data_IF_174275557073
#
_entry.id   IF_174275557073
#
_cell.length_a   1.000
_cell.length_b   1.000
_cell.length_c   1.000
_cell.angle_alpha   90.00
_cell.angle_beta   90.00
_cell.angle_gamma   90.00
#
_symmetry.space_group_name_H-M   'P 1'
#
loop_
_entity.id
_entity.type
_entity.pdbx_description
1 polymer ?
#
# COMPACT_ATOMS: atom_id res chain seq x y z
N UNK A 1 16.70 6.33 11.77
CA UNK A 1 15.10 5.95 10.99
C UNK A 1 14.83 4.59 10.74
N UNK A 2 14.00 4.22 10.67
CA UNK A 2 13.07 2.70 9.53
C UNK A 2 13.25 3.49 8.35
N UNK A 3 12.94 2.19 7.24
CA UNK A 3 12.92 2.66 6.29
C UNK A 3 11.55 2.20 5.74
N UNK A 4 10.86 2.97 5.02
CA UNK A 4 9.64 3.15 4.84
C UNK A 4 9.01 2.17 3.05
N UNK A 5 8.59 1.07 3.66
CA UNK A 5 8.02 0.14 2.22
C UNK A 5 6.66 0.51 1.78
N UNK A 6 6.21 1.23 0.77
CA UNK A 6 4.67 1.55 0.45
C UNK A 6 4.12 0.37 -0.89
N UNK A 7 3.30 -0.51 -0.08
CA UNK A 7 2.60 -1.84 -0.82
C UNK A 7 2.01 -1.19 -1.69
N UNK A 8 1.81 -1.27 -3.36
CA UNK A 8 1.36 -0.83 -4.51
C UNK A 8 0.13 -1.84 -5.18
N UNK A 9 -0.69 -2.08 -5.40
CA UNK A 9 -1.60 -2.65 -6.33
C UNK A 9 -2.49 -2.41 -6.11
N UNK A 10 -3.87 -2.79 -7.03
CA UNK A 10 -5.06 -3.27 -6.69
C UNK A 10 -5.71 -4.00 -5.87
N UNK A 11 -7.00 -3.61 -4.71
CA UNK A 11 -7.72 -5.19 -4.28
C UNK A 11 -7.52 -6.59 -4.74
N UNK A 12 -7.16 -7.42 -4.55
CA UNK A 12 -6.95 -8.42 -4.99
C UNK A 12 -5.54 -8.99 -5.90
N UNK A 13 -4.86 -7.81 -5.47
CA UNK A 13 -3.53 -8.30 -5.80
C UNK A 13 -2.02 -9.42 -5.34
N UNK A 14 -2.94 -9.11 -4.45
CA UNK A 14 -1.60 -10.46 -3.31
C UNK A 14 -0.61 -9.32 -2.81
N UNK A 15 -0.56 -8.03 -2.18
CA UNK A 15 -0.34 -7.11 -2.06
C UNK A 15 0.31 -7.41 -0.24
N UNK A 16 -1.14 -7.85 0.04
CA UNK A 16 -1.01 -7.81 1.73
C UNK A 16 -0.22 -9.39 2.02
N UNK A 17 -0.77 -10.55 1.45
CA UNK A 17 0.30 -11.88 1.76
C UNK A 17 1.35 -11.66 1.33
N UNK A 18 1.95 -11.17 0.12
CA UNK A 18 3.36 -11.17 0.51
C UNK A 18 4.04 -10.19 1.30
N UNK A 19 3.26 -8.65 1.89
CA UNK A 19 4.11 -8.13 2.65
C UNK A 19 4.34 -9.05 3.79
N UNK A 20 2.98 -9.72 4.38
CA UNK A 20 2.84 -10.73 5.79
C UNK A 20 4.09 -11.99 5.18
N UNK A 21 4.41 -12.02 4.18
CA UNK A 21 6.10 -12.94 4.49
C UNK A 21 7.25 -12.52 4.50
N UNK A 22 7.24 -11.53 4.74
CA UNK A 22 8.70 -10.45 4.70
C UNK A 22 9.04 -9.81 6.04
N UNK A 23 7.62 -9.13 6.60
CA UNK A 23 7.85 -8.59 8.08
C UNK A 23 7.88 -9.61 8.73
N UNK A 24 9.19 -8.78 9.98
CA UNK A 24 9.51 -9.82 11.36
C UNK A 24 9.49 -9.36 12.44
N UNK A 25 9.97 -8.90 13.40
CA UNK A 25 10.23 -8.98 15.10
C UNK A 25 10.54 -7.16 14.31
N UNK A 26 11.51 -6.67 13.84
CA UNK A 26 11.97 -5.83 13.62
C UNK A 26 11.10 -4.79 12.51
N UNK A 27 10.25 -5.00 12.11
CA UNK A 27 9.65 -4.20 11.55
C UNK A 27 7.90 -3.95 11.80
N UNK A 28 7.26 -2.70 11.56
CA UNK A 28 6.06 -2.74 12.18
C UNK A 28 4.82 -2.92 10.67
N UNK A 29 4.19 -2.93 10.39
CA UNK A 29 2.87 -3.46 9.74
C UNK A 29 1.59 -2.81 9.52
N UNK A 30 1.37 -1.63 9.08
CA UNK A 30 0.57 -0.45 8.93
C UNK A 30 -0.56 -1.08 7.79
N UNK A 31 -1.59 -1.58 8.21
CA UNK A 31 -2.96 -2.09 7.15
C UNK A 31 -3.88 -1.05 7.17
N UNK A 32 -4.17 -0.12 5.81
CA UNK A 32 -5.11 0.71 5.94
C UNK A 32 -6.63 0.06 5.98
N UNK A 33 -6.76 -1.64 5.58
CA UNK A 33 -7.95 -2.11 5.72
C UNK A 33 -8.06 -2.61 6.59
N UNK A 34 -7.04 -3.00 7.67
CA UNK A 34 -7.36 -2.86 9.04
C UNK A 34 -7.81 -1.88 9.79
N UNK A 35 -7.36 -0.46 9.52
CA UNK A 35 -7.96 0.31 9.96
C UNK A 35 -9.34 0.69 9.88
N UNK A 36 -9.59 0.11 8.46
CA UNK A 36 -11.25 0.70 8.11
C UNK A 36 -11.98 -0.31 8.80
N UNK A 37 -11.76 -1.37 9.32
CA UNK A 37 -12.20 -2.89 9.63
C UNK A 37 -12.60 -2.26 11.08
N UNK A 38 -11.48 -1.37 11.84
CA UNK A 38 -11.75 -1.19 13.12
C UNK A 38 -12.56 -0.01 13.63
N UNK A 39 -12.89 1.11 12.32
CA UNK A 39 -13.77 2.08 12.52
C UNK A 39 -14.90 1.84 12.17
N UNK A 40 -14.98 1.13 11.00
CA UNK A 40 -16.33 0.97 10.22
C UNK A 40 -17.29 0.21 10.16
N UNK A 41 -18.42 -0.14 11.03
CA UNK A 41 -18.97 -0.94 11.53
C UNK A 41 -19.93 -1.42 10.15
N UNK A 42 -19.91 -3.12 10.64
CA UNK A 42 -20.31 -4.13 9.78
C UNK A 42 -21.82 -3.42 8.39
N UNK A 43 -22.03 -2.83 8.88
CA UNK A 43 -23.84 -2.45 8.87
C UNK A 43 -23.71 -0.98 8.22
N UNK A 44 -22.21 -0.15 8.02
CA UNK A 44 -21.68 0.91 7.64
C UNK A 44 -21.31 1.03 6.06
N UNK A 45 -21.58 1.94 4.90
CA UNK A 45 -20.95 1.82 3.71
C UNK A 45 -19.19 1.68 4.32
N UNK A 46 -18.72 0.83 3.11
CA UNK A 46 -17.28 0.62 3.22
C UNK A 46 -16.39 2.03 2.98
N UNK A 47 -16.75 2.97 2.65
CA UNK A 47 -16.11 4.35 2.71
C UNK A 47 -16.68 5.09 3.39
N UNK A 48 -17.37 4.92 4.30
CA UNK A 48 -17.95 6.12 5.35
C UNK A 48 -17.01 7.30 6.32
N UNK A 49 -16.19 6.63 6.21
CA UNK A 49 -14.85 7.01 7.02
C UNK A 49 -13.73 6.87 6.95
N UNK A 50 -13.50 7.52 5.14
CA UNK A 50 -12.33 7.22 4.75
C UNK A 50 -11.23 8.41 5.02
N UNK A 51 -11.72 9.61 5.41
CA UNK A 51 -11.29 10.77 6.48
C UNK A 51 -10.26 10.12 7.71
N UNK A 52 -11.24 9.75 7.99
CA UNK A 52 -10.55 9.15 9.42
C UNK A 52 -9.92 7.57 9.50
N UNK A 53 -9.75 7.25 8.63
CA UNK A 53 -9.06 6.18 8.14
C UNK A 53 -7.78 6.30 7.46
N UNK A 54 -7.61 7.39 6.40
CA UNK A 54 -6.71 8.68 6.44
C UNK A 54 -6.02 8.65 7.10
N UNK A 55 -6.08 10.10 8.57
CA UNK A 55 -5.60 10.21 9.18
C UNK A 55 -4.82 9.21 9.81
N UNK A 56 -5.55 8.20 10.70
CA UNK A 56 -4.80 6.95 11.11
C UNK A 56 -3.82 6.17 10.46
N UNK A 57 -3.94 6.29 9.16
CA UNK A 57 -2.98 5.39 9.27
C UNK A 57 -1.67 5.92 8.65
N UNK A 58 -1.77 7.43 8.57
CA UNK A 58 -0.80 8.16 8.10
C UNK A 58 -0.50 8.44 9.72
N UNK A 59 -0.90 8.72 10.60
CA UNK A 59 -0.10 8.74 12.08
C UNK A 59 0.36 7.30 12.49
N UNK A 60 -0.23 6.19 12.46
CA UNK A 60 0.23 4.81 12.56
C UNK A 60 1.59 4.90 11.51
N UNK A 61 1.91 5.52 10.31
CA UNK A 61 2.90 4.94 9.70
C UNK A 61 3.97 6.19 10.47
N UNK A 62 3.76 7.18 10.59
CA UNK A 62 4.73 8.39 10.83
C UNK A 62 5.50 7.74 12.34
N UNK A 63 4.49 7.38 12.93
CA UNK A 63 5.11 7.00 14.44
C UNK A 63 6.11 5.49 14.40
N UNK A 64 5.57 4.39 13.52
CA UNK A 64 6.40 3.60 12.76
C UNK A 64 7.56 3.96 12.60
N UNK A 65 7.67 5.00 12.08
CA UNK A 65 9.03 5.13 11.50
C UNK A 65 10.10 5.36 12.59
N UNK A 66 10.09 5.78 13.57
CA UNK A 66 10.63 6.34 14.87
C UNK A 66 10.74 4.53 15.42
N UNK A 67 9.92 3.81 15.37
CA UNK A 67 9.72 2.99 16.42
C UNK A 67 9.97 1.36 15.18
N UNK A 68 9.89 1.61 14.65
CA UNK A 68 10.56 -0.06 13.86
C UNK A 68 12.36 0.29 13.81
N UNK A 69 12.70 -1.28 13.79
CA UNK A 69 14.35 -0.88 13.54
C UNK A 69 15.15 -1.26 12.12
N UNK A 70 13.67 -1.52 11.39
CA UNK A 70 14.20 -2.02 9.70
C UNK A 70 13.02 -1.16 9.09
N UNK A 71 11.98 -1.58 8.96
CA UNK A 71 10.80 -1.20 8.03
C UNK A 71 9.45 -0.95 8.38
N UNK A 72 9.03 -0.07 8.02
CA UNK A 72 7.51 0.23 7.96
C UNK A 72 6.96 -0.10 6.99
N UNK A 73 6.26 -1.45 7.35
CA UNK A 73 5.06 -1.06 5.62
C UNK A 73 3.65 -0.54 5.69
N UNK A 74 3.82 0.17 4.83
CA UNK A 74 2.47 0.87 4.50
C UNK A 74 1.44 0.10 3.25
N UNK A 75 0.52 -0.83 4.10
CA UNK A 75 -0.06 -1.59 3.23
C UNK A 75 -1.53 -0.98 2.62
N UNK A 76 -1.69 -0.50 1.44
CA UNK A 76 -2.71 0.52 0.87
C UNK A 76 -2.67 0.35 -0.46
N UNK A 77 -3.25 0.56 -1.08
CA UNK A 77 -3.26 0.53 -2.81
C UNK A 77 -2.23 1.51 -3.44
N UNK A 78 -2.28 3.04 -2.89
CA UNK A 78 -1.03 3.51 -3.79
C UNK A 78 -0.87 3.73 -4.57
N UNK A 79 -2.29 3.65 -5.85
CA UNK A 79 -1.93 3.42 -7.33
C UNK A 79 -1.51 4.59 -7.93
N UNK A 80 -1.38 5.88 -7.41
CA UNK A 80 -1.10 7.11 -8.07
C UNK A 80 -0.13 7.93 -7.66
N UNK A 81 0.84 9.09 -8.20
CA UNK A 81 1.33 9.91 -7.23
C UNK A 81 0.06 10.92 -6.73
N UNK A 82 -0.37 11.31 -6.37
CA UNK A 82 -1.38 11.75 -5.64
C UNK A 82 -1.98 11.28 -4.49
N UNK A 83 -1.78 9.59 -4.16
CA UNK A 83 -2.40 9.18 -3.53
C UNK A 83 -0.67 8.49 -2.47
N UNK A 84 0.39 8.57 -3.09
CA UNK A 84 1.37 7.81 -2.43
C UNK A 84 1.72 9.72 -2.00
N UNK A 85 1.53 10.86 -2.13
CA UNK A 85 2.11 11.97 -2.00
C UNK A 85 0.80 12.52 -0.30
N UNK A 86 -0.10 12.27 -0.29
CA UNK A 86 -0.58 12.01 0.47
C UNK A 86 -0.21 11.06 1.99
N UNK A 87 0.37 10.59 1.88
CA UNK A 87 1.44 10.37 2.44
C UNK A 87 2.43 10.65 3.08
N UNK A 88 3.22 11.02 1.90
CA UNK A 88 4.51 11.42 2.13
C UNK A 88 4.74 12.73 2.37
N UNK A 89 4.30 13.35 2.25
CA UNK A 89 3.54 15.21 2.65
C UNK A 89 3.33 15.17 3.82
N UNK A 90 2.55 14.35 4.62
CA UNK A 90 2.37 13.78 5.76
C UNK A 90 2.74 13.70 7.06
N UNK A 91 3.66 12.95 6.86
CA UNK A 91 4.86 12.64 7.56
C UNK A 91 5.56 13.28 8.27
N UNK A 92 6.01 13.45 9.65
CA UNK A 92 6.62 14.52 10.58
C UNK A 92 8.13 13.95 10.62
N UNK A 93 8.07 12.41 10.41
CA UNK A 93 9.24 11.74 10.59
C UNK A 93 9.72 11.46 9.31
N UNK A 94 10.83 11.54 9.17
CA UNK A 94 11.54 11.14 7.47
C UNK A 94 12.23 9.49 7.85
N UNK A 95 11.88 8.90 6.89
CA UNK A 95 12.62 7.49 6.45
C UNK A 95 13.86 7.39 6.13
N UNK A 96 14.57 6.62 6.75
CA UNK A 96 15.85 6.98 5.79
C UNK A 96 16.40 6.33 4.47
N UNK A 97 14.77 5.37 3.79
CA UNK A 97 14.70 5.18 2.79
C UNK A 97 13.07 5.12 2.28
N UNK A 98 12.75 5.30 1.33
CA UNK A 98 11.07 4.88 0.62
C UNK A 98 11.31 4.20 -0.48
N UNK A 99 10.61 2.80 -0.07
CA UNK A 99 10.65 1.65 -1.35
C UNK A 99 9.12 1.34 -2.06
N UNK A 100 9.08 0.82 -3.01
CA UNK A 100 7.72 0.69 -3.72
C UNK A 100 7.54 -0.88 -3.71
N UNK A 101 7.01 -1.29 -3.37
CA UNK A 101 6.74 -2.94 -3.97
C UNK A 101 5.53 -2.85 -4.65
N UNK A 102 5.13 -3.02 -5.80
CA UNK A 102 4.17 -2.82 -6.71
C UNK A 102 3.65 -4.19 -7.49
N UNK A 103 2.60 -4.89 -6.72
CA UNK A 103 2.23 -5.95 -7.12
C UNK A 103 1.17 -6.04 -8.70
N UNK A 104 2.24 -6.12 -9.50
CA UNK A 104 0.94 -5.79 -11.00
C UNK A 104 0.30 -7.23 -10.97
N UNK A 105 -1.06 -6.60 -11.50
CA UNK A 105 -1.90 -8.01 -11.76
C UNK A 105 -2.97 -7.98 -13.10
N UNK A 106 -3.28 -8.64 -13.74
CA UNK A 106 -4.49 -8.11 -14.91
C UNK A 106 -6.30 -7.64 -14.07
N UNK A 107 -6.60 -6.94 -14.86
CA UNK A 107 -8.09 -6.23 -14.24
C UNK A 107 -8.50 -7.86 -14.17
N UNK A 108 -8.59 -9.00 -14.64
CA UNK A 108 -9.28 -9.60 -15.31
C UNK A 108 -9.02 -10.26 -13.58
N UNK A 109 -7.75 -11.14 -12.70
CA UNK A 109 -7.15 -11.40 -12.11
C UNK A 109 -7.84 -10.83 -11.11
N UNK A 110 -7.70 -9.85 -10.93
CA UNK A 110 -7.99 -8.69 -9.60
C UNK A 110 -9.49 -9.04 -9.58
N UNK A 111 -10.35 -8.99 -10.31
CA UNK A 111 -11.72 -9.21 -10.27
C UNK A 111 -12.26 -10.59 -9.88
N UNK A 112 -11.65 -11.44 -10.39
CA UNK A 112 -11.89 -13.13 -9.87
C UNK A 112 -11.27 -12.96 -8.47
N UNK A 113 -10.26 -12.53 -8.07
CA UNK A 113 -9.87 -12.72 -6.56
C UNK A 113 -10.72 -12.20 -5.57
N UNK A 114 -10.88 -11.03 -6.13
CA UNK A 114 -12.27 -10.33 -5.73
C UNK A 114 -13.77 -11.11 -5.34
N UNK A 115 -13.99 -11.21 -6.46
CA UNK A 115 -15.48 -12.40 -6.45
C UNK A 115 -15.27 -13.66 -5.39
N UNK A 116 -14.14 -14.02 -4.97
CA UNK A 116 -13.80 -14.96 -3.70
C UNK A 116 -14.04 -14.36 -2.68
N UNK A 117 -14.06 -13.12 -2.47
CA UNK A 117 -14.02 -12.58 -0.94
C UNK A 117 -15.56 -12.34 -0.47
N UNK A 118 -15.88 -12.21 0.81
CA UNK A 118 -17.16 -12.09 1.46
C UNK A 118 -17.10 -11.34 2.65
N UNK A 119 -18.47 -10.65 2.52
CA UNK A 119 -18.95 -9.14 3.43
C UNK A 119 -18.06 -8.39 3.26
N UNK A 120 -17.01 -7.71 4.30
CA UNK A 120 -16.85 -6.51 4.15
C UNK A 120 -14.94 -6.28 3.24
N UNK A 121 -14.75 -7.52 2.93
CA UNK A 121 -13.77 -7.52 2.30
C UNK A 121 -13.51 -7.39 0.62
N UNK A 122 -15.08 -7.68 0.22
CA UNK A 122 -15.78 -7.68 -1.18
C UNK A 122 -16.06 -6.52 -1.49
N UNK A 123 -14.93 -6.39 -2.40
CA UNK A 123 -15.08 -4.39 -3.02
C UNK A 123 -15.78 -4.00 -4.22
N UNK A 124 -16.38 -3.21 -4.28
CA UNK A 124 -17.68 -3.38 -5.38
C UNK A 124 -16.31 -3.12 -6.64
N UNK A 125 -17.22 -4.27 -7.83
CA UNK A 125 -16.36 -4.43 -8.79
C UNK A 125 -15.52 -2.64 -9.65
N UNK A 126 -16.96 -1.90 -9.87
CA UNK A 126 -16.81 -0.27 -10.20
C UNK A 126 -15.32 0.25 -9.72
N UNK A 127 -15.62 0.21 -8.29
CA UNK A 127 -14.17 0.31 -7.42
C UNK A 127 -13.20 0.06 -8.44
N UNK A 128 -12.88 -1.50 -8.56
CA UNK A 128 -11.41 -2.11 -8.60
C UNK A 128 -11.55 -1.42 -10.19
N UNK A 129 -11.95 -1.12 -10.73
CA UNK A 129 -11.97 -0.68 -12.06
C UNK A 129 -11.22 0.58 -12.25
N UNK A 130 -12.35 1.73 -11.57
CA UNK A 130 -11.53 2.88 -11.94
C UNK A 130 -10.53 2.92 -10.84
N UNK A 131 -9.75 2.38 -9.98
CA UNK A 131 -8.75 1.94 -9.50
C UNK A 131 -8.14 1.09 -10.48
N UNK A 132 -7.95 0.60 -10.74
CA UNK A 132 -7.19 0.34 -12.13
C UNK A 132 -6.91 1.15 -12.85
N UNK A 133 -7.48 2.12 -14.02
CA UNK A 133 -7.27 3.43 -14.55
C UNK A 133 -6.83 3.85 -13.77
N UNK A 134 -6.75 4.17 -12.98
CA UNK A 134 -5.72 4.99 -11.90
C UNK A 134 -3.94 4.75 -11.82
N UNK A 135 -3.64 3.82 -12.01
CA UNK A 135 -2.47 3.14 -11.96
C UNK A 135 -1.61 4.46 -12.72
N UNK A 136 -0.49 4.99 -12.01
CA UNK A 136 0.62 5.37 -12.33
C UNK A 136 2.10 5.19 -12.01
N UNK A 137 2.77 4.70 -12.52
CA UNK A 137 4.04 4.04 -11.68
C UNK A 137 5.05 5.42 -11.56
N UNK A 138 5.65 5.11 -10.25
CA UNK A 138 6.36 6.21 -9.39
C UNK A 138 7.41 7.36 -10.20
N UNK A 139 7.68 8.19 -10.29
CA UNK A 139 8.36 8.71 -10.88
C UNK A 139 9.54 9.31 -9.77
N UNK A 140 10.64 9.44 -10.37
CA UNK A 140 11.67 10.08 -9.53
C UNK A 140 11.10 11.52 -9.02
N UNK A 141 10.20 12.21 -9.09
CA UNK A 141 9.95 13.45 -8.17
C UNK A 141 9.64 13.20 -7.04
N UNK A 142 8.45 12.17 -7.05
CA UNK A 142 7.86 11.75 -5.54
C UNK A 142 8.85 11.59 -4.78
N UNK A 143 10.30 11.59 -4.64
CA UNK A 143 11.19 11.43 -3.24
C UNK A 143 11.46 9.34 -2.90
N UNK A 144 11.06 8.85 -4.03
CA UNK A 144 10.82 7.22 -4.06
C UNK A 144 12.35 6.98 -4.35
N UNK A 145 12.95 5.69 -3.67
CA UNK A 145 14.18 5.70 -3.90
C UNK A 145 14.30 4.33 -4.82
N UNK A 146 13.40 3.77 -4.77
CA UNK A 146 13.50 2.41 -5.58
C UNK A 146 12.19 1.84 -5.43
N UNK A 147 12.23 0.88 -6.08
CA UNK A 147 10.52 -0.10 -7.02
C UNK A 147 10.89 -1.47 -7.17
N UNK A 148 10.58 -2.14 -6.30
CA UNK A 148 9.99 -3.56 -6.96
C UNK A 148 8.96 -3.85 -7.60
N UNK A 149 9.19 -4.50 -9.05
CA UNK A 149 8.03 -4.74 -9.80
C UNK A 149 8.05 -5.91 -9.69
N UNK A 150 6.98 -6.52 -9.28
CA UNK A 150 6.37 -7.84 -9.36
C UNK A 150 5.34 -8.15 -10.35
N UNK A 151 5.57 -9.66 -10.50
CA UNK A 151 3.96 -10.47 -11.35
C UNK A 151 3.33 -11.19 -10.84
N UNK A 152 2.05 -11.71 -11.40
CA UNK A 152 1.01 -11.85 -10.88
C UNK A 152 1.44 -13.28 -9.77
N UNK A 153 2.81 -13.97 -10.48
CA UNK A 153 2.96 -15.40 -9.47
C UNK A 153 4.26 -14.80 -8.15
N UNK A 154 4.45 -13.46 -7.95
CA UNK A 154 5.33 -13.04 -7.45
C UNK A 154 6.83 -13.18 -7.30
N UNK A 155 7.25 -13.35 -8.88
CA UNK A 155 8.26 -13.15 -9.35
C UNK A 155 9.14 -12.07 -9.35
N UNK A 156 9.90 -11.54 -10.00
CA UNK A 156 10.24 -10.16 -10.30
C UNK A 156 10.35 -9.87 -11.72
N UNK A 157 9.79 -8.58 -11.73
CA UNK A 157 9.61 -8.33 -13.32
C UNK A 157 10.84 -6.94 -13.31
N UNK A 158 10.98 -6.15 -12.46
CA UNK A 158 12.10 -5.29 -12.71
C UNK A 158 12.27 -4.43 -11.40
N UNK A 159 13.65 -4.18 -11.37
CA UNK A 159 13.72 -3.03 -10.22
C UNK A 159 14.10 -2.16 -10.57
N UNK A 160 13.10 -1.15 -10.50
CA UNK A 160 13.85 0.34 -10.53
C UNK A 160 14.22 1.17 -9.67
N UNK A 161 15.43 1.94 -10.13
CA UNK A 161 16.25 2.57 -9.03
C UNK A 161 16.12 4.07 -9.15
N UNK A 162 15.24 4.71 -8.72
CA UNK A 162 15.45 6.45 -8.69
C UNK A 162 16.13 7.05 -7.96
N UNK A 163 16.88 6.82 -7.12
CA UNK A 163 17.91 7.39 -6.34
C UNK A 163 19.31 6.76 -6.69
N UNK A 164 20.11 7.05 -7.14
CA UNK A 164 21.17 6.33 -7.40
C UNK A 164 22.50 6.15 -6.17
N UNK A 165 22.05 6.88 -5.04
CA UNK A 165 22.70 7.11 -3.44
C UNK A 165 22.59 5.93 -2.51
N UNK A 166 21.18 5.41 -2.93
CA UNK A 166 20.74 3.80 -1.89
C UNK A 166 22.10 2.91 -2.23
#
# INVERSE_FOLDING_TARGET
MASLVLMMGVPGSGKTTYAKKFIGENDIYVSRDEIRFSLVAEDEPYFSKEDEVLKTFILKVDEGITKAKRYVVADATHLNAGSRAKLLRNLHNKPDNIYVIYMAVSLQTALERNAQRSGRALVPETSIKNMFQSISLPRKEEGIDMMLWLNEDGSTKEIVVYNKEV
#
